data_IF_347121408221
#
_entry.id   IF_347121408221
#
_cell.length_a   1.000
_cell.length_b   1.000
_cell.length_c   1.000
_cell.angle_alpha   90.00
_cell.angle_beta   90.00
_cell.angle_gamma   90.00
#
_symmetry.space_group_name_H-M   'P 1'
#
loop_
_entity.id
_entity.type
_entity.pdbx_description
1 polymer ?
#
# COMPACT_ATOMS: atom_id res chain seq x y z
N UNK A 1 -9.35 41.01 -47.26
CA UNK A 1 -8.02 41.25 -45.84
C UNK A 1 -7.75 39.80 -45.75
N UNK A 2 -6.83 39.62 -46.46
CA UNK A 2 -6.19 37.88 -46.11
C UNK A 2 -5.52 37.81 -45.01
N UNK A 3 -5.76 37.15 -44.33
CA UNK A 3 -4.84 36.32 -43.32
C UNK A 3 -4.13 35.13 -43.59
N UNK A 4 -2.82 35.20 -43.27
CA UNK A 4 -1.57 34.92 -43.26
C UNK A 4 -1.56 33.09 -43.21
N UNK A 5 -1.27 32.42 -43.75
CA UNK A 5 -1.08 31.00 -44.19
C UNK A 5 -0.54 30.53 -42.44
N UNK A 6 -0.53 29.77 -41.76
CA UNK A 6 0.75 29.51 -40.95
C UNK A 6 0.89 27.82 -41.24
N UNK A 7 2.43 27.91 -41.97
CA UNK A 7 3.15 26.57 -41.98
C UNK A 7 3.41 25.49 -41.13
N UNK A 8 2.39 24.30 -41.16
CA UNK A 8 2.95 23.48 -40.03
C UNK A 8 3.80 22.58 -40.02
N UNK A 9 5.17 22.64 -39.43
CA UNK A 9 6.04 22.67 -39.46
C UNK A 9 6.36 20.72 -39.26
N UNK A 10 7.11 19.92 -39.47
CA UNK A 10 7.08 19.04 -39.32
C UNK A 10 6.49 18.27 -38.17
N UNK A 11 5.95 17.41 -37.01
CA UNK A 11 6.07 16.22 -36.31
C UNK A 11 7.10 15.18 -36.06
N UNK A 12 8.08 15.67 -35.50
CA UNK A 12 9.27 14.49 -35.14
C UNK A 12 8.76 14.09 -33.84
N UNK A 13 7.85 12.66 -34.14
CA UNK A 13 7.47 12.10 -33.20
C UNK A 13 9.16 11.77 -32.30
N UNK A 14 9.19 11.99 -31.08
CA UNK A 14 9.97 11.41 -30.59
C UNK A 14 9.61 10.31 -29.99
N UNK A 15 9.70 9.18 -30.04
CA UNK A 15 9.58 7.61 -29.46
C UNK A 15 10.29 8.04 -27.95
N UNK A 16 9.96 8.56 -27.02
CA UNK A 16 10.16 7.85 -25.70
C UNK A 16 10.34 6.73 -25.26
N UNK A 17 10.18 5.39 -25.52
CA UNK A 17 10.88 3.99 -24.99
C UNK A 17 11.47 4.75 -23.80
N UNK A 18 10.79 4.70 -22.81
CA UNK A 18 11.00 4.82 -21.15
C UNK A 18 11.37 3.41 -21.02
N UNK A 19 12.95 3.39 -21.09
CA UNK A 19 13.77 2.08 -20.41
C UNK A 19 13.96 2.34 -19.26
N UNK A 20 13.04 1.62 -18.40
CA UNK A 20 12.86 1.12 -17.33
C UNK A 20 13.33 0.09 -16.58
N UNK A 21 15.00 0.41 -16.55
CA UNK A 21 16.10 -0.10 -15.81
C UNK A 21 15.61 -0.42 -14.74
N UNK A 22 15.24 -1.18 -14.10
CA UNK A 22 15.23 -1.79 -12.72
C UNK A 22 16.97 -2.33 -12.38
N UNK A 23 17.61 -1.12 -12.20
CA UNK A 23 18.98 -1.03 -11.59
C UNK A 23 18.57 -0.45 -9.93
N UNK A 24 17.90 -1.92 -9.48
CA UNK A 24 17.59 -1.66 -7.82
C UNK A 24 18.89 -2.32 -7.26
N UNK A 25 20.10 -2.23 -7.51
CA UNK A 25 21.18 -2.73 -6.78
C UNK A 25 22.32 -2.02 -6.14
N UNK A 26 22.24 -0.58 -6.13
CA UNK A 26 23.26 0.35 -6.01
C UNK A 26 23.23 1.33 -5.57
N UNK A 27 22.12 1.73 -4.89
CA UNK A 27 21.73 2.74 -3.74
C UNK A 27 21.94 2.05 -2.60
N UNK A 28 23.26 1.97 -2.18
CA UNK A 28 23.92 1.51 -1.06
C UNK A 28 23.69 2.30 -0.19
N UNK A 29 23.16 2.82 1.08
CA UNK A 29 22.67 3.26 2.09
C UNK A 29 24.18 3.76 2.43
N UNK A 30 24.93 4.97 2.78
CA UNK A 30 26.08 5.27 2.95
C UNK A 30 26.59 6.03 4.13
N UNK A 31 25.80 5.64 5.36
CA UNK A 31 26.42 6.00 6.55
C UNK A 31 24.69 5.21 7.60
N UNK A 32 24.94 4.27 8.36
CA UNK A 32 24.25 3.94 9.23
C UNK A 32 23.00 2.88 8.98
N UNK A 33 22.62 2.46 7.92
CA UNK A 33 22.28 1.50 7.43
C UNK A 33 22.62 -0.18 8.15
N UNK A 34 21.29 -0.47 8.99
CA UNK A 34 21.81 -2.00 9.46
C UNK A 34 21.25 -2.74 8.03
N UNK A 35 22.36 -4.05 7.96
CA UNK A 35 21.73 -4.78 7.17
C UNK A 35 20.61 -4.97 6.88
N UNK A 36 19.56 -4.94 6.39
CA UNK A 36 17.81 -5.60 6.57
C UNK A 36 17.96 -7.00 5.90
N UNK A 37 17.99 -7.91 6.40
CA UNK A 37 18.45 -9.20 6.45
C UNK A 37 16.84 -9.77 5.32
N UNK A 38 15.64 -8.83 5.41
CA UNK A 38 14.31 -8.78 4.78
C UNK A 38 14.55 -8.39 3.38
N UNK A 39 15.38 -7.58 3.12
CA UNK A 39 15.72 -6.97 1.92
C UNK A 39 16.85 -7.80 0.82
N UNK A 40 17.57 -8.67 1.48
CA UNK A 40 18.53 -8.99 1.30
C UNK A 40 17.90 -10.62 0.59
N UNK A 41 16.76 -10.68 1.67
CA UNK A 41 16.57 -12.55 1.68
C UNK A 41 15.03 -12.86 0.78
N UNK A 42 14.54 -11.61 0.68
CA UNK A 42 12.85 -11.42 0.37
C UNK A 42 13.39 -11.26 -1.46
N UNK A 43 12.38 -11.38 -2.15
CA UNK A 43 12.45 -11.25 -3.55
C UNK A 43 10.63 -9.77 -3.94
N UNK A 44 10.63 -9.33 -4.56
CA UNK A 44 9.52 -8.49 -5.81
C UNK A 44 8.82 -9.48 -6.79
N UNK A 45 7.79 -10.20 -6.20
CA UNK A 45 6.98 -10.92 -7.08
C UNK A 45 5.91 -10.61 -7.72
N UNK A 46 5.46 -10.27 -9.60
CA UNK A 46 4.08 -10.03 -9.50
C UNK A 46 2.92 -11.33 -8.97
N UNK A 47 1.76 -10.28 -8.26
CA UNK A 47 0.63 -11.15 -8.09
C UNK A 47 -0.75 -11.14 -8.55
N UNK A 48 -1.33 -11.54 -8.90
CA UNK A 48 -2.43 -11.56 -9.62
C UNK A 48 -3.33 -11.12 -8.28
N UNK A 49 -4.36 -9.69 -9.09
CA UNK A 49 -5.52 -8.67 -8.61
C UNK A 49 -6.29 -10.01 -7.29
N UNK A 50 -6.58 -9.87 -6.39
CA UNK A 50 -7.57 -10.91 -5.78
C UNK A 50 -8.42 -10.67 -5.87
N UNK A 51 -9.60 -11.53 -6.02
CA UNK A 51 -11.01 -11.67 -7.01
C UNK A 51 -10.47 -11.57 -8.24
N UNK A 52 -9.56 -12.15 -8.79
CA UNK A 52 -9.85 -12.22 -10.33
C UNK A 52 -10.67 -13.35 -10.77
N UNK A 53 -11.68 -13.36 -10.75
CA UNK A 53 -13.40 -14.01 -11.25
C UNK A 53 -13.57 -12.67 -12.49
N UNK A 54 -13.28 -13.02 -13.50
CA UNK A 54 -13.49 -12.11 -14.68
C UNK A 54 -13.67 -11.03 -14.92
N UNK A 55 -14.09 -10.00 -13.47
CA UNK A 55 -14.54 -8.85 -13.58
C UNK A 55 -13.66 -7.58 -13.55
N UNK A 56 -13.95 -6.80 -14.18
CA UNK A 56 -13.02 -5.28 -14.18
C UNK A 56 -12.50 -5.27 -13.09
N UNK A 57 -11.59 -4.63 -12.47
CA UNK A 57 -11.19 -4.29 -11.18
C UNK A 57 -11.34 -2.71 -11.40
N UNK A 58 -12.84 -2.45 -11.13
CA UNK A 58 -13.24 -0.54 -11.27
C UNK A 58 -12.89 0.14 -10.00
N UNK A 59 -13.31 1.11 -9.48
CA UNK A 59 -13.48 1.73 -8.84
C UNK A 59 -12.57 1.96 -7.27
N UNK A 60 -12.82 1.41 -6.32
CA UNK A 60 -12.23 1.63 -5.27
C UNK A 60 -11.16 0.14 -5.24
N UNK A 61 -11.58 -0.82 -6.07
CA UNK A 61 -10.04 -1.39 -5.68
C UNK A 61 -8.78 -1.29 -6.55
N UNK A 62 -9.31 -0.85 -7.66
CA UNK A 62 -8.10 -0.46 -8.50
C UNK A 62 -7.41 1.02 -7.82
N UNK A 63 -8.00 1.73 -7.55
CA UNK A 63 -7.15 2.81 -6.82
C UNK A 63 -6.60 2.23 -5.39
N UNK A 64 -7.10 0.93 -4.96
CA UNK A 64 -6.17 0.13 -4.09
C UNK A 64 -4.76 0.10 -4.24
N UNK A 65 -5.01 -0.40 -5.21
CA UNK A 65 -3.19 -1.14 -5.96
C UNK A 65 -2.46 0.23 -6.53
N UNK A 66 -3.34 1.16 -6.74
CA UNK A 66 -2.54 2.65 -7.31
C UNK A 66 -1.95 2.88 -5.92
N UNK A 67 -3.13 3.41 -5.17
CA UNK A 67 -2.14 3.37 -3.33
C UNK A 67 -1.20 2.93 -2.95
N UNK A 68 -1.32 1.11 -3.12
CA UNK A 68 0.24 0.17 -2.92
C UNK A 68 0.95 0.54 -3.41
N UNK A 69 0.81 0.91 -4.84
CA UNK A 69 2.06 1.51 -5.65
C UNK A 69 2.59 2.37 -5.31
N UNK A 70 1.94 3.76 -4.70
CA UNK A 70 2.47 4.53 -4.15
C UNK A 70 3.17 4.56 -3.06
N UNK A 71 2.70 3.71 -1.77
CA UNK A 71 3.31 3.75 -0.66
C UNK A 71 4.44 2.75 -0.79
N UNK A 72 4.89 1.30 -1.64
CA UNK A 72 5.26 0.81 -1.61
C UNK A 72 6.35 0.72 -2.64
N UNK A 73 6.23 1.63 -3.74
CA UNK A 73 7.19 1.79 -4.95
C UNK A 73 7.31 0.55 -5.98
N UNK A 74 6.67 -0.64 -5.74
CA UNK A 74 6.71 -1.73 -6.51
C UNK A 74 5.76 -1.34 -7.45
N UNK A 75 6.19 -2.39 -8.68
CA UNK A 75 5.48 -2.27 -10.09
C UNK A 75 3.84 -3.00 -10.12
N UNK A 76 3.23 -1.72 -10.78
CA UNK A 76 1.74 -1.93 -11.33
C UNK A 76 1.43 -1.98 -12.28
N UNK A 77 0.72 -3.34 -12.26
CA UNK A 77 0.59 -3.83 -14.02
C UNK A 77 -0.92 -3.87 -14.33
N UNK A 78 -1.76 -2.46 -14.42
CA UNK A 78 -3.08 -2.82 -14.37
C UNK A 78 -3.71 -3.71 -15.68
N UNK A 79 -3.21 -3.38 -16.68
CA UNK A 79 -3.68 -4.07 -17.83
C UNK A 79 -3.63 -6.10 -18.09
N UNK A 80 -2.05 -6.11 -16.86
CA UNK A 80 -1.93 -7.90 -16.59
C UNK A 80 -2.69 -7.75 -15.64
N UNK A 81 -3.62 -7.06 -14.66
CA UNK A 81 -4.49 -7.17 -13.56
C UNK A 81 -3.18 -7.77 -12.68
N UNK A 82 -1.99 -6.92 -12.59
CA UNK A 82 -1.35 -8.10 -11.66
C UNK A 82 -0.45 -6.51 -10.65
N UNK A 83 0.22 -6.64 -9.44
CA UNK A 83 0.61 -5.54 -8.40
C UNK A 83 2.28 -6.69 -8.27
N UNK A 84 3.33 -6.00 -8.11
CA UNK A 84 4.15 -6.75 -7.39
C UNK A 84 4.29 -7.02 -5.91
N UNK A 85 4.39 -7.67 -5.50
CA UNK A 85 4.73 -7.59 -3.50
C UNK A 85 5.76 -8.27 -3.36
N UNK A 86 5.74 -8.13 -2.03
CA UNK A 86 7.26 -8.37 -1.33
C UNK A 86 7.37 -9.63 -0.63
N UNK A 87 8.34 -10.44 -1.12
CA UNK A 87 8.14 -12.26 -0.69
C UNK A 87 8.92 -11.68 0.27
N UNK A 88 8.41 -12.49 1.55
CA UNK A 88 9.31 -12.74 2.69
C UNK A 88 8.92 -13.54 3.90
N UNK A 89 9.59 -14.40 4.31
CA UNK A 89 8.71 -15.01 5.94
C UNK A 89 8.04 -15.87 5.26
N UNK A 90 7.76 -16.35 4.31
CA UNK A 90 6.61 -17.49 3.96
C UNK A 90 5.59 -16.79 3.77
N UNK A 91 5.47 -15.37 3.85
CA UNK A 91 4.39 -14.35 3.34
C UNK A 91 4.30 -12.84 2.28
N UNK A 92 3.35 -12.34 1.57
CA UNK A 92 3.34 -11.97 1.11
C UNK A 92 2.47 -10.35 1.06
N UNK A 93 3.54 -9.35 1.49
CA UNK A 93 3.43 -8.35 1.74
C UNK A 93 3.57 -7.11 0.41
N UNK A 94 3.03 -6.28 1.14
CA UNK A 94 2.52 -4.95 0.18
C UNK A 94 4.06 -4.12 -0.54
N UNK A 95 4.89 -4.10 0.23
CA UNK A 95 6.17 -4.00 0.12
C UNK A 95 6.90 -4.24 1.40
N UNK A 96 8.00 -2.95 0.71
CA UNK A 96 9.38 -3.04 2.03
C UNK A 96 10.13 -1.81 2.28
N UNK A 97 10.21 -1.09 3.06
CA UNK A 97 11.16 0.38 3.23
C UNK A 97 12.55 -0.30 3.60
N UNK A 98 13.54 -0.22 2.79
CA UNK A 98 14.85 -1.35 3.07
C UNK A 98 15.76 -0.59 3.85
N UNK A 99 15.48 0.61 4.18
CA UNK A 99 17.16 1.75 5.26
C UNK A 99 16.18 0.75 6.29
N UNK A 100 15.00 1.63 6.95
CA UNK A 100 14.45 1.29 7.82
C UNK A 100 13.74 -0.59 8.65
N UNK A 101 14.25 -1.08 7.77
CA UNK A 101 13.63 -2.84 7.02
C UNK A 101 12.46 -2.55 8.08
N UNK A 102 11.86 -2.53 7.16
CA UNK A 102 10.08 -2.22 7.62
C UNK A 102 9.48 -3.29 6.63
N UNK A 103 8.67 -4.09 6.92
CA UNK A 103 7.47 -4.78 5.87
C UNK A 103 6.10 -3.35 6.01
N UNK A 104 5.49 -3.25 4.83
CA UNK A 104 4.64 -2.01 4.48
C UNK A 104 3.52 -2.90 3.88
N UNK A 105 2.35 -2.51 4.75
CA UNK A 105 0.74 -3.02 4.26
C UNK A 105 0.23 -1.33 4.20
N UNK A 106 -0.46 -1.67 2.34
CA UNK A 106 -1.28 0.07 2.28
C UNK A 106 -2.65 -1.08 2.72
N UNK A 107 -3.26 0.44 3.15
CA UNK A 107 -4.57 0.81 3.40
C UNK A 107 -5.59 1.67 2.90
N UNK A 108 -6.34 1.53 1.63
CA UNK A 108 -6.70 2.73 1.43
C UNK A 108 -8.49 2.50 1.03
N UNK A 109 -8.94 3.57 1.32
CA UNK A 109 -10.07 4.42 1.79
C UNK A 109 -10.98 3.72 2.86
N UNK A 110 -11.80 2.56 3.36
CA UNK A 110 -12.58 2.48 4.68
C UNK A 110 -13.08 3.41 4.94
N UNK A 111 -13.05 4.66 5.27
CA UNK A 111 -13.31 5.82 5.93
C UNK A 111 -14.76 6.14 5.49
N UNK A 112 -15.33 5.83 4.07
CA UNK A 112 -17.10 5.77 4.23
C UNK A 112 -17.67 5.03 5.33
N UNK A 113 -17.23 4.03 5.42
CA UNK A 113 -17.55 3.23 6.55
C UNK A 113 -18.19 3.69 7.83
N UNK A 114 -17.12 4.70 8.81
CA UNK A 114 -16.79 5.14 9.73
C UNK A 114 -17.58 6.73 9.64
N UNK A 115 -17.97 6.86 11.22
CA UNK A 115 -18.42 8.31 11.14
C UNK A 115 -18.00 9.17 12.48
N UNK A 116 -17.64 10.21 12.63
CA UNK A 116 -17.21 10.54 14.21
C UNK A 116 -18.64 10.33 15.07
N UNK A 117 -17.30 9.99 16.47
CA UNK A 117 -18.37 9.76 18.06
C UNK A 117 -18.60 11.13 18.22
N UNK A 118 -19.56 11.86 17.85
CA UNK A 118 -19.70 12.71 18.46
C UNK A 118 -20.03 12.68 20.50
N UNK A 119 -18.99 13.37 20.73
CA UNK A 119 -18.06 13.05 22.39
C UNK A 119 -17.35 11.80 22.56
N UNK A 120 -16.56 11.27 21.75
CA UNK A 120 -16.05 9.91 21.64
C UNK A 120 -14.56 10.09 20.99
N UNK A 121 -13.61 9.91 21.98
CA UNK A 121 -12.14 10.37 21.30
C UNK A 121 -11.75 9.09 19.95
N UNK A 122 -12.66 8.85 19.69
CA UNK A 122 -12.26 7.57 18.24
C UNK A 122 -13.59 7.35 16.97
N UNK A 123 -13.52 7.84 15.78
CA UNK A 123 -14.36 7.04 14.83
C UNK A 123 -14.84 5.90 15.21
N UNK A 124 -16.63 6.02 14.78
CA UNK A 124 -17.31 4.84 15.13
C UNK A 124 -17.86 4.05 13.52
N UNK A 125 -18.11 2.97 13.50
CA UNK A 125 -19.09 2.90 12.41
C UNK A 125 -19.97 2.88 12.38
N UNK A 126 -20.73 3.24 11.48
CA UNK A 126 -21.64 3.09 10.99
C UNK A 126 -22.54 2.37 11.10
N UNK A 127 -24.05 3.12 11.21
CA UNK A 127 -25.05 1.58 11.69
C UNK A 127 -25.68 0.77 10.53
N UNK A 128 -25.29 1.68 9.16
CA UNK A 128 -25.21 0.30 8.09
C UNK A 128 -24.65 -0.09 7.75
N UNK A 129 -23.29 -0.08 8.10
CA UNK A 129 -22.32 -0.54 7.98
C UNK A 129 -21.98 -2.01 9.17
N UNK A 130 -22.48 -1.97 10.18
CA UNK A 130 -22.70 -3.09 10.73
C UNK A 130 -24.21 -3.66 10.71
N UNK A 131 -25.00 -3.34 10.41
CA UNK A 131 -25.93 -3.96 10.02
C UNK A 131 -26.06 -5.04 8.50
N UNK A 132 -24.86 -4.22 7.76
CA UNK A 132 -24.55 -4.93 6.36
C UNK A 132 -23.52 -5.99 6.78
N UNK A 133 -23.20 -6.21 7.84
CA UNK A 133 -22.23 -7.09 8.42
C UNK A 133 -20.71 -6.99 8.03
N UNK A 134 -20.54 -5.29 7.51
CA UNK A 134 -19.29 -5.21 7.10
C UNK A 134 -18.00 -5.57 8.27
N UNK A 135 -17.26 -6.45 7.91
CA UNK A 135 -16.14 -6.93 8.92
C UNK A 135 -14.74 -6.79 9.07
N UNK A 136 -13.71 -5.90 7.47
CA UNK A 136 -12.96 -4.99 7.55
C UNK A 136 -12.07 -5.37 8.74
N UNK A 137 -12.62 -4.16 9.21
CA UNK A 137 -12.15 -3.75 10.77
C UNK A 137 -11.10 -4.89 11.40
N UNK A 138 -12.22 -5.86 11.47
CA UNK A 138 -12.26 -7.34 12.33
C UNK A 138 -10.75 -8.05 11.42
N UNK A 139 -10.82 -8.18 10.41
CA UNK A 139 -10.32 -8.59 9.44
C UNK A 139 -8.41 -8.26 9.47
N UNK A 140 -8.64 -6.59 9.70
CA UNK A 140 -7.63 -6.14 10.02
C UNK A 140 -6.78 -6.41 11.47
N UNK A 141 -7.38 -6.78 12.35
CA UNK A 141 -6.86 -7.63 13.54
C UNK A 141 -6.05 -8.74 13.49
N UNK A 142 -7.14 -9.47 12.49
CA UNK A 142 -6.63 -10.73 12.48
C UNK A 142 -5.68 -10.80 11.30
N UNK A 143 -5.20 -9.74 10.17
CA UNK A 143 -4.29 -9.64 9.40
C UNK A 143 -3.12 -9.24 10.29
N UNK A 144 -3.29 -7.78 11.03
CA UNK A 144 -2.44 -7.41 12.10
C UNK A 144 -1.44 -8.72 12.88
N UNK A 145 -2.24 -9.02 13.42
CA UNK A 145 -1.62 -10.46 14.02
C UNK A 145 -0.92 -11.76 13.96
N UNK A 146 -1.53 -11.77 12.44
CA UNK A 146 -0.86 -12.79 11.39
C UNK A 146 0.71 -12.59 10.81
N UNK A 147 0.52 -11.32 10.73
CA UNK A 147 1.89 -10.45 10.06
C UNK A 147 3.06 -10.21 11.17
N UNK A 148 2.52 -9.75 12.34
CA UNK A 148 3.61 -9.19 13.30
C UNK A 148 3.64 -11.51 13.73
N UNK A 149 2.98 -12.28 14.02
CA UNK A 149 3.50 -13.37 14.31
C UNK A 149 4.48 -13.72 13.22
N UNK A 150 4.79 -13.69 11.83
CA UNK A 150 5.54 -13.90 10.52
C UNK A 150 6.58 -13.18 11.11
N UNK A 151 6.53 -12.09 11.77
CA UNK A 151 7.97 -10.86 11.68
C UNK A 151 8.49 -11.87 13.24
N UNK A 152 7.93 -12.15 13.97
CA UNK A 152 9.01 -12.65 15.47
C UNK A 152 10.18 -12.77 15.50
N UNK A 153 10.32 -13.74 14.44
CA UNK A 153 11.61 -14.70 14.79
C UNK A 153 12.71 -13.64 14.02
N UNK A 154 12.37 -12.80 13.23
CA UNK A 154 13.21 -11.45 12.58
C UNK A 154 13.31 -10.28 13.66
N UNK A 155 12.60 -9.98 14.84
CA UNK A 155 12.82 -8.85 15.69
C UNK A 155 13.44 -8.93 16.52
N UNK A 156 14.59 -7.74 16.98
CA UNK A 156 14.34 -6.27 16.33
C UNK A 156 14.18 -5.83 15.22
N UNK A 157 14.66 -7.00 14.21
CA UNK A 157 15.41 -6.15 13.34
C UNK A 157 14.64 -5.79 11.88
N UNK A 158 13.13 -6.43 11.83
CA UNK A 158 12.62 -6.30 10.86
C UNK A 158 11.06 -5.80 11.60
N UNK A 159 10.48 -4.76 11.12
CA UNK A 159 9.53 -3.95 11.42
C UNK A 159 8.37 -4.33 10.83
N UNK A 160 7.19 -3.67 11.67
CA UNK A 160 6.06 -3.50 10.25
C UNK A 160 5.78 -2.10 10.23
N UNK A 161 4.62 -1.76 9.40
CA UNK A 161 3.86 -0.70 9.70
C UNK A 161 3.27 -0.68 8.39
N UNK A 162 1.53 -0.31 9.03
CA UNK A 162 0.31 -0.15 7.83
C UNK A 162 0.42 1.30 7.87
N UNK A 163 0.43 1.78 6.60
CA UNK A 163 0.18 2.79 5.96
C UNK A 163 -1.28 3.24 5.77
N UNK A 164 -2.03 4.36 6.03
CA UNK A 164 -3.06 4.08 5.52
C UNK A 164 -3.45 5.79 4.65
N UNK A 165 -4.02 5.60 3.76
CA UNK A 165 -4.35 6.58 2.83
C UNK A 165 -5.42 8.17 3.60
N UNK A 166 -6.35 7.33 4.52
CA UNK A 166 -7.11 8.27 5.45
C UNK A 166 -7.27 8.31 6.93
N UNK A 167 -6.86 9.18 7.74
CA UNK A 167 -6.86 8.79 9.16
C UNK A 167 -7.92 8.27 9.92
N UNK A 168 -8.74 8.53 9.65
CA UNK A 168 -10.19 7.99 10.54
C UNK A 168 -9.93 6.30 10.47
N UNK A 169 -9.93 5.66 9.24
CA UNK A 169 -9.59 4.52 9.28
C UNK A 169 -8.30 3.79 10.28
N UNK A 170 -7.43 4.56 9.76
CA UNK A 170 -6.11 4.47 11.02
C UNK A 170 -6.43 4.25 12.28
N UNK A 171 -6.65 5.60 12.71
CA UNK A 171 -7.46 5.36 14.33
C UNK A 171 -8.51 4.24 14.38
N UNK A 172 -9.38 4.10 13.52
CA UNK A 172 -10.39 3.28 14.14
C UNK A 172 -9.03 2.20 14.20
N UNK A 173 -8.70 1.69 13.51
CA UNK A 173 -7.79 -0.02 13.15
C UNK A 173 -6.53 0.17 14.14
N UNK A 174 -6.34 1.17 14.69
CA UNK A 174 -5.31 1.30 15.84
C UNK A 174 -5.92 1.26 16.89
N UNK A 175 -6.67 1.44 17.40
CA UNK A 175 -7.55 1.07 18.56
C UNK A 175 -7.60 -0.28 18.71
N UNK A 176 -8.90 -1.08 17.47
CA UNK A 176 -9.04 -2.35 17.62
C UNK A 176 -7.57 -2.98 18.31
N UNK A 177 -6.90 -2.82 17.14
CA UNK A 177 -5.22 -3.52 17.42
C UNK A 177 -4.92 -3.29 18.81
N UNK A 178 -4.89 -2.29 19.71
CA UNK A 178 -4.62 -2.19 21.22
C UNK A 178 -5.76 -2.97 21.83
N UNK A 179 -7.11 -3.09 21.60
CA UNK A 179 -7.62 -3.63 22.43
C UNK A 179 -7.79 -5.34 22.34
N UNK A 180 -7.23 -5.50 21.49
CA UNK A 180 -6.96 -7.33 20.68
C UNK A 180 -5.26 -7.26 21.47
N UNK A 181 -4.66 -6.14 21.84
CA UNK A 181 -2.96 -6.27 22.09
C UNK A 181 -1.99 -6.81 21.42
N UNK A 182 -2.27 -6.25 19.93
CA UNK A 182 -1.67 -6.37 18.73
C UNK A 182 -0.42 -5.40 18.90
N UNK A 183 0.63 -6.02 19.53
CA UNK A 183 1.67 -5.04 19.13
C UNK A 183 2.72 -4.90 18.51
N UNK A 184 3.38 -4.46 18.24
CA UNK A 184 4.80 -3.97 16.65
C UNK A 184 4.02 -3.81 15.66
N UNK A 185 2.66 -3.47 15.50
CA UNK A 185 2.41 -2.48 14.41
C UNK A 185 2.78 -1.04 14.40
N UNK A 186 3.51 -0.11 13.76
CA UNK A 186 3.44 1.10 12.94
C UNK A 186 2.49 1.70 12.36
N UNK A 187 1.98 2.58 12.82
CA UNK A 187 0.57 3.05 11.79
C UNK A 187 0.80 4.21 11.35
N UNK A 188 1.06 5.02 9.80
CA UNK A 188 1.15 5.97 9.18
C UNK A 188 -0.13 6.89 8.50
N UNK A 189 -0.23 7.57 8.42
CA UNK A 189 -1.33 8.57 7.38
C UNK A 189 -0.47 9.15 6.62
N UNK A 190 -0.61 8.08 5.68
CA UNK A 190 0.26 9.24 3.83
C UNK A 190 -0.86 9.10 3.09
N UNK A 191 -1.77 10.47 2.73
CA UNK A 191 -3.24 10.33 1.71
C UNK A 191 -2.10 10.54 0.34
N UNK A 192 -3.01 9.77 -0.55
CA UNK A 192 -2.53 10.25 -1.64
C UNK A 192 -2.95 11.36 -2.16
N UNK A 193 -2.21 12.36 -2.82
CA UNK A 193 -2.94 14.10 -3.40
C UNK A 193 -3.04 13.46 -4.67
N UNK A 194 -4.22 13.67 -5.12
CA UNK A 194 -4.07 13.60 -6.93
C UNK A 194 -3.82 14.83 -7.31
N UNK A 195 -2.68 14.26 -8.15
CA UNK A 195 -2.27 15.40 -8.95
C UNK A 195 -3.46 15.99 -10.06
#
# INVERSE_FOLDING_TARGET
MDLPDVDAGPDTGANIEADVQTDTKDDVCTEGCHDCGAANTGSSEPVSYQNDQDRPVRGTAERGYAYQQFVCGLGHFPDQRRINEWQFAAYSWDGIEPGPCVMLEAKFGYDEFLEDDWGGDRPRMKDWAIRAGVNTFTRFVTQSSEQVGRLLPFQPDVGLKWVFSHQWPMIYALSLMNDARVVGVETEWRPMVRG
#
